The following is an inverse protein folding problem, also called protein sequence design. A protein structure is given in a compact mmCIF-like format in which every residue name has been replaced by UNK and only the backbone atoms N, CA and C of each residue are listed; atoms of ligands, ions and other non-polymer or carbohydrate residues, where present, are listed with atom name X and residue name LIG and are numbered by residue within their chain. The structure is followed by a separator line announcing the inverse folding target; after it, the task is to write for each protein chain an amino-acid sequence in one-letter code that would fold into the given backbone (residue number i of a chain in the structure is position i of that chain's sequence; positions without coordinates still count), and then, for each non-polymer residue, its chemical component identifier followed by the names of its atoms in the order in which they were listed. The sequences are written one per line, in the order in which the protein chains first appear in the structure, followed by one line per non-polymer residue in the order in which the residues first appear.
data_IF_460914383956
#
_entry.id   IF_460914383956
#
_cell.length_a   1.000
_cell.length_b   1.000
_cell.length_c   1.000
_cell.angle_alpha   90.00
_cell.angle_beta   90.00
_cell.angle_gamma   90.00
#
_symmetry.space_group_name_H-M   'P 1'
#
loop_
_entity.id
_entity.type
_entity.pdbx_description
1 polymer ?
#
# COMPACT_ATOMS: atom_id res chain seq x y z
N UNK A 1 -35.00 1.88 3.81
CA UNK A 1 -34.21 2.91 3.79
C UNK A 1 -34.53 4.59 3.30
N UNK A 2 -34.62 5.80 3.53
CA UNK A 2 -34.71 6.90 2.94
C UNK A 2 -33.84 7.22 2.20
N UNK A 3 -33.68 6.70 1.26
CA UNK A 3 -32.45 6.31 -0.24
C UNK A 3 -32.89 7.29 -0.66
N UNK A 4 -33.94 6.83 -1.54
CA UNK A 4 -34.83 7.61 -2.91
C UNK A 4 -34.49 8.90 -2.73
N UNK A 5 -33.96 9.85 -1.92
CA UNK A 5 -34.07 11.67 -1.91
C UNK A 5 -32.74 12.26 -2.16
N UNK A 6 -31.61 11.08 -2.53
CA UNK A 6 -30.20 11.25 -3.20
C UNK A 6 -30.67 10.59 -4.43
N UNK A 7 -31.37 10.44 -5.12
CA UNK A 7 -31.52 10.46 -6.66
C UNK A 7 -31.84 11.47 -7.60
N UNK A 8 -31.32 12.50 -6.86
CA UNK A 8 -31.23 14.29 -7.11
C UNK A 8 -29.56 14.42 -7.88
N UNK A 9 -28.71 13.58 -7.41
CA UNK A 9 -27.46 14.03 -7.89
C UNK A 9 -26.52 12.67 -8.55
N UNK A 10 -25.46 12.71 -9.12
CA UNK A 10 -24.54 11.60 -9.76
C UNK A 10 -24.03 11.29 -8.48
N UNK A 11 -24.10 9.70 -8.31
CA UNK A 11 -23.70 9.17 -7.01
C UNK A 11 -22.28 8.04 -7.20
N UNK A 12 -21.63 8.21 -7.02
CA UNK A 12 -20.37 6.89 -7.03
C UNK A 12 -20.17 5.78 -6.23
N UNK A 13 -20.19 5.23 -6.05
CA UNK A 13 -20.00 3.73 -5.15
C UNK A 13 -18.58 3.64 -4.85
N UNK A 14 -18.46 3.58 -4.00
CA UNK A 14 -16.72 3.37 -3.55
C UNK A 14 -16.56 2.05 -2.81
N UNK A 15 -15.70 0.98 -3.20
CA UNK A 15 -15.29 -0.12 -2.54
C UNK A 15 -14.58 0.28 -1.34
N UNK A 16 -14.24 0.12 -0.24
CA UNK A 16 -13.13 0.01 0.43
C UNK A 16 -13.50 -0.47 1.93
N UNK A 17 -11.75 -0.73 2.68
CA UNK A 17 -11.57 -0.97 4.04
C UNK A 17 -11.79 0.12 4.81
N UNK A 18 -11.33 -0.42 5.98
CA UNK A 18 -11.41 0.81 6.81
C UNK A 18 -9.88 0.67 8.19
N UNK A 19 -9.12 0.23 7.77
CA UNK A 19 -7.96 -0.17 7.84
C UNK A 19 -6.81 0.89 8.14
N UNK A 20 -7.46 2.02 7.71
CA UNK A 20 -5.96 3.14 7.61
C UNK A 20 -4.96 2.81 6.27
N UNK A 21 -3.91 3.64 6.08
CA UNK A 21 -2.95 3.49 5.69
C UNK A 21 -3.14 4.07 4.12
N UNK A 22 -2.15 3.97 2.99
CA UNK A 22 -2.30 4.95 1.70
C UNK A 22 -3.65 4.56 0.88
N UNK A 23 -3.92 3.46 0.86
CA UNK A 23 -5.34 3.23 0.33
C UNK A 23 -6.40 4.31 1.02
N UNK A 24 -6.65 4.31 1.76
CA UNK A 24 -7.69 5.11 2.63
C UNK A 24 -7.73 6.68 2.43
N UNK A 25 -6.43 7.00 2.99
CA UNK A 25 -5.69 8.26 2.28
C UNK A 25 -5.85 8.92 0.51
N UNK A 26 -5.87 7.73 -0.33
CA UNK A 26 -6.28 8.44 -1.77
C UNK A 26 -7.49 8.14 -1.72
N UNK A 27 -8.49 7.33 -1.20
CA UNK A 27 -10.19 7.38 -0.88
C UNK A 27 -10.26 8.31 -0.77
N UNK A 28 -9.75 9.06 0.54
CA UNK A 28 -10.34 10.36 1.00
C UNK A 28 -10.26 11.63 0.16
N UNK A 29 -8.97 11.39 -0.34
CA UNK A 29 -8.78 12.70 -1.62
C UNK A 29 -10.06 12.35 -2.30
N UNK A 30 -9.90 11.48 -3.30
CA UNK A 30 -10.90 10.75 -4.14
C UNK A 30 -12.17 11.46 -4.07
N UNK A 31 -12.86 11.06 -2.84
CA UNK A 31 -14.05 11.43 -2.26
C UNK A 31 -14.29 12.59 -1.86
N UNK A 32 -13.11 13.50 -1.05
CA UNK A 32 -13.61 14.81 -1.18
C UNK A 32 -13.75 15.88 -2.74
N UNK A 33 -12.26 15.00 -3.42
CA UNK A 33 -12.76 15.75 -5.38
C UNK A 33 -14.48 15.86 -5.53
N UNK A 34 -15.11 14.38 -5.59
CA UNK A 34 -16.09 14.37 -6.13
C UNK A 34 -17.49 14.71 -5.25
N UNK A 35 -17.04 15.01 -4.12
CA UNK A 35 -18.24 15.97 -3.14
C UNK A 35 -18.30 17.60 -3.32
N UNK A 36 -16.47 18.15 -3.59
CA UNK A 36 -16.78 19.28 -4.41
C UNK A 36 -17.24 20.11 -5.77
N UNK A 37 -17.26 18.70 -6.57
CA UNK A 37 -18.10 18.48 -7.41
C UNK A 37 -19.77 18.01 -7.46
N UNK A 38 -19.89 18.57 -6.33
CA UNK A 38 -21.62 18.21 -5.92
C UNK A 38 -21.67 16.60 -6.34
N UNK A 39 -20.89 15.54 -6.08
CA UNK A 39 -21.74 14.68 -5.83
C UNK A 39 -21.73 13.45 -5.16
N UNK A 40 -22.46 12.86 -4.96
CA UNK A 40 -22.59 11.59 -3.88
C UNK A 40 -22.14 10.40 -4.04
N UNK A 41 -21.36 10.28 -2.70
CA UNK A 41 -20.63 8.94 -2.36
C UNK A 41 -21.11 8.26 -1.38
N UNK A 42 -21.37 6.39 -1.81
CA UNK A 42 -22.10 6.09 -1.34
C UNK A 42 -20.67 5.05 -0.99
N UNK A 43 -20.11 5.21 0.24
CA UNK A 43 -18.60 3.97 0.59
C UNK A 43 -19.39 2.62 1.34
N UNK A 44 -19.35 1.63 0.39
CA UNK A 44 -19.07 0.24 1.36
C UNK A 44 -17.86 -0.17 1.68
N UNK A 45 -17.77 -0.57 3.21
CA UNK A 45 -17.08 -1.17 3.71
C UNK A 45 -17.13 -2.62 4.97
N UNK A 46 -16.70 -2.94 5.26
CA UNK A 46 -16.97 -3.98 6.44
C UNK A 46 -16.34 -3.98 7.60
N UNK A 47 -16.92 -3.75 9.01
CA UNK A 47 -16.43 -3.31 9.89
C UNK A 47 -15.90 -4.29 10.64
N UNK A 48 -15.06 -4.66 10.85
CA UNK A 48 -14.01 -5.89 11.42
C UNK A 48 -14.72 -6.26 12.77
N UNK A 49 -14.94 -5.24 14.02
CA UNK A 49 -15.08 -5.31 14.93
C UNK A 49 -16.72 -5.69 15.37
N UNK A 50 -17.33 -5.37 14.36
CA UNK A 50 -18.93 -5.70 14.45
C UNK A 50 -19.46 -6.24 13.65
N UNK A 51 -18.52 -7.04 12.33
CA UNK A 51 -18.87 -8.25 11.65
C UNK A 51 -20.10 -7.99 10.50
N UNK A 52 -19.74 -6.51 10.44
CA UNK A 52 -21.24 -6.17 9.49
C UNK A 52 -20.51 -5.09 8.30
N UNK A 53 -21.31 -5.27 7.12
CA UNK A 53 -21.34 -4.40 6.08
C UNK A 53 -21.63 -2.85 6.50
N UNK A 54 -20.91 -2.29 6.09
CA UNK A 54 -21.62 -0.46 6.39
C UNK A 54 -21.54 -0.04 5.18
N UNK A 55 -22.67 0.89 4.60
CA UNK A 55 -22.84 1.81 3.89
C UNK A 55 -23.17 3.04 4.29
N UNK A 56 -22.04 3.80 3.78
CA UNK A 56 -21.69 6.08 4.48
C UNK A 56 -21.94 6.52 3.04
N UNK A 57 -23.40 6.98 3.63
CA UNK A 57 -23.85 7.90 2.17
C UNK A 57 -22.83 9.55 2.47
N UNK A 58 -22.40 10.25 1.88
CA UNK A 58 -21.87 11.35 2.02
C UNK A 58 -22.43 12.05 1.05
N UNK A 59 -22.65 13.38 1.30
CA UNK A 59 -23.21 14.83 0.87
C UNK A 59 -21.78 15.49 0.91
N UNK A 60 -21.81 16.57 0.27
CA UNK A 60 -21.13 17.73 0.82
C UNK A 60 -21.26 18.69 1.88
N UNK A 61 -22.35 18.21 2.72
CA UNK A 61 -23.46 18.81 4.21
C UNK A 61 -23.05 17.41 4.96
N UNK A 62 -23.64 16.12 4.45
CA UNK A 62 -24.02 15.75 5.66
C UNK A 62 -23.05 14.30 5.11
N UNK A 63 -23.11 13.08 6.16
CA UNK A 63 -22.69 11.71 6.24
C UNK A 63 -23.47 11.12 7.01
N UNK A 64 -24.01 9.74 6.59
CA UNK A 64 -24.97 8.92 7.16
C UNK A 64 -24.47 7.56 7.23
N UNK A 65 -24.54 6.57 8.32
CA UNK A 65 -23.87 5.84 8.21
C UNK A 65 -25.36 4.62 8.52
N UNK A 66 -25.29 3.50 7.59
CA UNK A 66 -26.42 2.29 7.79
C UNK A 66 -25.68 1.02 7.48
N UNK A 67 -26.44 -0.20 8.35
CA UNK A 67 -25.47 -1.08 8.26
C UNK A 67 -26.52 -1.81 7.73
N UNK A 68 -25.95 -2.91 6.91
CA UNK A 68 -26.40 -3.82 5.73
C UNK A 68 -26.70 -5.33 6.40
N UNK A 69 -27.75 -6.10 6.25
CA UNK A 69 -27.73 -7.62 7.22
C UNK A 69 -26.69 -8.29 5.52
N UNK A 70 -26.85 -7.82 4.62
CA UNK A 70 -25.86 -8.55 3.54
C UNK A 70 -25.13 -7.65 2.45
N UNK A 71 -24.14 -8.14 2.11
CA UNK A 71 -23.70 -7.52 0.98
C UNK A 71 -24.65 -7.39 -0.57
N UNK A 72 -25.31 -8.20 -0.54
CA UNK A 72 -26.49 -8.30 -1.47
C UNK A 72 -27.39 -6.72 -1.71
N UNK A 73 -27.95 -6.30 -0.46
CA UNK A 73 -28.99 -5.29 -0.16
C UNK A 73 -28.25 -3.78 -1.27
N UNK A 74 -26.85 -4.30 -2.12
CA UNK A 74 -26.37 -3.06 -2.95
C UNK A 74 -27.13 -3.47 -3.57
N UNK A 75 -27.69 -4.48 -4.35
CA UNK A 75 -28.67 -4.39 -5.37
C UNK A 75 -29.67 -3.70 -5.48
N UNK A 76 -30.50 -3.71 -4.23
CA UNK A 76 -31.19 -2.88 -3.79
C UNK A 76 -31.37 -1.59 -4.00
N UNK A 77 -30.20 -1.37 -3.17
CA UNK A 77 -29.87 0.35 -3.16
C UNK A 77 -29.67 0.56 -4.78
N UNK A 78 -28.75 0.27 -5.33
CA UNK A 78 -28.57 0.23 -7.18
C UNK A 78 -30.09 0.97 -7.94
N UNK A 79 -31.22 -0.20 -7.81
CA UNK A 79 -32.43 0.43 -7.75
C UNK A 79 -33.20 1.29 -7.26
N UNK A 80 -32.73 1.82 -6.45
CA UNK A 80 -32.96 3.24 -6.02
C UNK A 80 -32.40 3.95 -6.38
N UNK A 81 -31.05 4.11 -6.38
CA UNK A 81 -30.60 5.61 -6.64
C UNK A 81 -29.50 5.17 -8.02
N UNK A 82 -29.52 5.94 -9.05
CA UNK A 82 -28.63 5.86 -10.17
C UNK A 82 -27.17 6.10 -9.58
N UNK A 83 -26.31 5.19 -9.88
CA UNK A 83 -25.00 4.90 -9.44
C UNK A 83 -24.31 5.24 -10.57
N UNK A 84 -23.92 6.36 -10.98
CA UNK A 84 -23.07 6.43 -12.24
C UNK A 84 -21.42 5.93 -12.33
N UNK A 85 -20.77 5.41 -10.97
CA UNK A 85 -19.60 4.81 -11.28
C UNK A 85 -19.20 4.58 -10.45
N UNK A 86 -18.69 3.00 -10.28
CA UNK A 86 -17.87 1.88 -9.28
C UNK A 86 -16.63 2.23 -9.10
N UNK A 87 -16.13 2.43 -8.12
CA UNK A 87 -14.92 2.22 -7.90
C UNK A 87 -13.98 1.43 -6.69
N UNK A 88 -13.99 0.34 -7.44
CA UNK A 88 -13.22 -0.77 -6.48
C UNK A 88 -11.88 0.12 -5.68
N UNK A 89 -11.71 0.19 -4.47
CA UNK A 89 -10.36 0.56 -3.79
C UNK A 89 -9.29 -0.48 -3.47
N UNK A 90 -10.11 -1.48 -2.62
CA UNK A 90 -9.74 -2.82 -1.93
C UNK A 90 -10.52 -3.28 -0.81
N UNK A 91 -10.80 -4.55 -0.93
CA UNK A 91 -11.47 -5.80 -0.15
C UNK A 91 -11.32 -6.57 0.43
N UNK A 92 -9.86 -5.94 1.28
CA UNK A 92 -9.17 -6.91 2.53
C UNK A 92 -9.51 -7.41 3.44
N UNK A 93 -10.41 -6.49 4.43
CA UNK A 93 -11.02 -7.03 5.04
C UNK A 93 -12.64 -7.35 5.23
N UNK A 94 -12.96 -7.54 3.76
CA UNK A 94 -14.94 -8.04 4.25
C UNK A 94 -14.96 -9.69 4.09
N UNK A 95 -16.21 -9.91 4.93
CA UNK A 95 -16.39 -10.78 4.94
C UNK A 95 -16.13 -12.30 4.40
N UNK A 96 -16.66 -12.28 3.43
CA UNK A 96 -15.90 -13.12 1.86
C UNK A 96 -15.56 -12.25 0.63
N UNK A 97 -14.10 -12.08 0.75
CA UNK A 97 -14.04 -11.54 -0.15
C UNK A 97 -13.53 -11.69 -1.34
N UNK A 98 -14.04 -13.16 -1.69
CA UNK A 98 -14.28 -14.13 -2.85
C UNK A 98 -15.36 -13.75 -3.77
N UNK A 99 -16.29 -13.12 -3.09
CA UNK A 99 -17.55 -12.62 -4.01
C UNK A 99 -17.42 -11.42 -4.98
N UNK A 100 -16.66 -10.67 -4.03
CA UNK A 100 -16.79 -9.18 -3.87
C UNK A 100 -16.23 -9.31 -5.95
N UNK A 101 -15.46 -9.47 -6.43
CA UNK A 101 -15.26 -9.51 -7.93
C UNK A 101 -16.59 -10.05 -9.01
N UNK A 102 -17.02 -10.91 -8.18
CA UNK A 102 -18.50 -11.20 -8.61
C UNK A 102 -19.42 -10.24 -8.60
N UNK A 103 -19.86 -9.85 -7.32
CA UNK A 103 -20.47 -8.17 -7.14
C UNK A 103 -20.40 -7.18 -7.91
N UNK A 104 -19.19 -6.75 -7.84
CA UNK A 104 -18.85 -5.89 -9.01
C UNK A 104 -18.83 -6.07 -10.85
N UNK A 105 -18.88 -6.78 -11.09
CA UNK A 105 -19.25 -7.69 -12.48
C UNK A 105 -20.39 -7.33 -12.55
N UNK A 106 -21.62 -8.15 -11.76
CA UNK A 106 -22.77 -7.97 -12.15
C UNK A 106 -23.67 -6.76 -12.10
N UNK A 107 -23.33 -6.12 -10.71
CA UNK A 107 -23.76 -4.64 -10.62
C UNK A 107 -23.25 -3.69 -11.99
N UNK A 108 -21.92 -3.87 -12.47
CA UNK A 108 -21.41 -2.78 -13.87
C UNK A 108 -22.57 -3.54 -14.40
N UNK A 109 -22.76 -4.79 -15.27
CA UNK A 109 -23.65 -5.49 -16.30
C UNK A 109 -25.22 -5.07 -16.00
N UNK A 110 -25.54 -5.25 -15.26
CA UNK A 110 -27.05 -5.31 -14.58
C UNK A 110 -27.50 -3.52 -15.07
N UNK A 111 -26.70 -2.85 -14.67
CA UNK A 111 -27.18 -1.17 -15.08
C UNK A 111 -26.23 -0.41 -15.41
N UNK A 112 -25.18 -1.44 -16.54
CA UNK A 112 -24.33 -0.87 -17.46
C UNK A 112 -23.63 0.44 -16.62
N UNK A 113 -23.43 0.06 -15.39
CA UNK A 113 -22.26 1.35 -14.46
C UNK A 113 -20.84 1.19 -14.80
N UNK A 114 -20.06 1.91 -15.25
CA UNK A 114 -18.36 2.13 -15.55
C UNK A 114 -17.88 1.44 -14.47
N UNK A 115 -16.58 0.71 -14.56
CA UNK A 115 -16.18 0.55 -13.22
C UNK A 115 -14.37 0.87 -13.59
N UNK A 116 -13.57 1.39 -12.20
CA UNK A 116 -12.34 1.20 -12.40
C UNK A 116 -12.16 0.25 -10.99
N UNK A 117 -11.07 -0.22 -11.26
CA UNK A 117 -10.42 -1.40 -10.05
C UNK A 117 -8.91 -0.28 -10.25
N UNK A 118 -8.96 0.28 -8.88
CA UNK A 118 -7.58 0.53 -8.42
C UNK A 118 -6.61 -0.40 -7.57
N UNK A 119 -5.74 -0.21 -7.82
CA UNK A 119 -4.88 -0.92 -7.40
C UNK A 119 -3.78 -0.81 -6.26
N UNK A 120 -4.36 -0.57 -5.52
CA UNK A 120 -3.83 -0.18 -4.09
C UNK A 120 -2.87 -1.55 -3.17
N UNK A 121 -3.65 -2.55 -3.43
CA UNK A 121 -2.97 -3.61 -3.01
C UNK A 121 -2.59 -4.80 -3.95
N UNK A 122 -2.58 -6.11 -3.89
CA UNK A 122 -2.36 -6.85 -4.78
C UNK A 122 -3.15 -7.93 -4.44
N UNK A 123 -4.73 -7.81 -4.05
CA UNK A 123 -5.65 -8.55 -3.10
C UNK A 123 -6.73 -9.31 -4.02
N UNK A 124 -6.59 -8.62 -5.75
CA UNK A 124 -6.92 -8.74 -6.94
C UNK A 124 -6.37 -9.73 -7.19
N UNK A 125 -4.95 -10.08 -6.68
CA UNK A 125 -4.06 -11.25 -7.14
C UNK A 125 -3.51 -12.66 -6.24
N UNK A 126 -3.92 -12.29 -4.94
CA UNK A 126 -3.87 -13.06 -4.00
C UNK A 126 -4.50 -12.71 -3.26
N UNK A 127 -5.64 -13.25 -2.11
CA UNK A 127 -6.10 -13.17 -0.74
C UNK A 127 -4.59 -12.87 0.16
N UNK A 128 -3.59 -13.19 -0.19
CA UNK A 128 -1.79 -12.61 0.61
C UNK A 128 -1.79 -11.35 -0.25
N UNK A 129 -2.67 -10.14 0.73
CA UNK A 129 -2.44 -8.82 -0.32
C UNK A 129 -1.03 -8.25 -0.64
N UNK A 130 -0.11 -8.19 0.20
CA UNK A 130 1.48 -8.17 0.17
C UNK A 130 1.73 -8.88 -0.72
N UNK A 131 1.52 -10.35 -1.21
CA UNK A 131 2.19 -11.23 -1.85
C UNK A 131 3.24 -11.60 -1.34
N UNK A 132 3.00 -11.88 0.04
CA UNK A 132 4.32 -12.75 0.73
C UNK A 132 3.80 -14.28 0.36
N UNK A 133 4.51 -15.27 0.00
CA UNK A 133 4.28 -16.41 0.47
C UNK A 133 4.27 -16.79 1.81
N UNK A 134 3.93 -18.38 1.63
CA UNK A 134 4.06 -19.25 3.27
C UNK A 134 5.02 -19.15 4.00
N UNK A 135 5.92 -18.78 3.80
CA UNK A 135 7.45 -18.58 4.11
C UNK A 135 7.74 -17.12 4.70
N UNK A 136 6.87 -16.15 4.33
CA UNK A 136 7.22 -14.76 4.80
C UNK A 136 7.77 -13.51 3.59
N UNK A 137 8.06 -14.27 2.61
CA UNK A 137 9.26 -13.74 1.38
C UNK A 137 8.26 -13.43 0.23
N UNK A 138 8.24 -12.44 -0.45
CA UNK A 138 7.88 -12.29 -1.64
C UNK A 138 8.18 -12.64 -3.15
N UNK A 139 6.90 -13.48 -3.38
CA UNK A 139 6.69 -14.62 -4.12
C UNK A 139 6.69 -14.08 -5.66
N UNK A 140 6.53 -13.26 -5.82
CA UNK A 140 6.82 -12.47 -7.57
C UNK A 140 5.49 -13.34 -8.66
N UNK A 141 4.83 -13.64 -7.91
CA UNK A 141 3.72 -13.99 -8.66
C UNK A 141 4.01 -15.16 -9.46
N UNK A 142 4.54 -16.52 -9.14
CA UNK A 142 4.75 -17.50 -9.84
C UNK A 142 3.66 -18.42 -10.38
N UNK A 143 4.04 -19.54 -11.13
CA UNK A 143 2.93 -20.55 -11.44
C UNK A 143 1.93 -21.21 -10.37
N UNK A 144 0.86 -20.90 -11.02
CA UNK A 144 -0.24 -20.99 -10.48
C UNK A 144 -0.63 -22.33 -9.51
N UNK A 145 0.12 -23.18 -9.99
CA UNK A 145 0.05 -24.71 -9.28
C UNK A 145 1.00 -24.50 -7.81
N UNK A 146 2.26 -23.13 -7.62
CA UNK A 146 3.10 -22.93 -6.79
C UNK A 146 2.25 -22.40 -5.85
N UNK A 147 1.36 -21.44 -6.56
CA UNK A 147 0.27 -20.53 -5.61
C UNK A 147 -0.65 -21.61 -4.93
N UNK A 148 -1.55 -22.34 -5.46
CA UNK A 148 -2.38 -23.51 -5.10
C UNK A 148 -1.88 -24.26 -3.59
N UNK A 149 -0.25 -24.40 -3.75
CA UNK A 149 0.24 -25.35 -2.72
C UNK A 149 0.73 -24.08 -1.58
N UNK A 150 0.88 -22.85 -2.02
CA UNK A 150 1.44 -21.87 -1.26
C UNK A 150 -0.17 -21.50 -0.26
N UNK A 151 -1.01 -21.13 -0.83
CA UNK A 151 -2.04 -20.46 -0.03
C UNK A 151 -2.86 -21.66 0.83
N UNK A 152 -2.85 -22.56 0.09
CA UNK A 152 -3.06 -23.71 1.33
C UNK A 152 -2.42 -23.25 3.30
N UNK A 153 -1.45 -23.36 2.93
CA UNK A 153 -0.23 -23.35 3.96
C UNK A 153 0.04 -21.69 3.99
N UNK A 154 -0.39 -20.85 3.54
CA UNK A 154 0.40 -19.35 4.15
C UNK A 154 -1.12 -18.43 4.72
N UNK A 155 -0.07 -18.39 5.95
CA UNK A 155 -0.56 -17.29 7.24
C UNK A 155 -0.42 -15.90 7.18
N UNK A 156 0.30 -15.86 6.24
CA UNK A 156 0.80 -14.31 6.08
C UNK A 156 -0.75 -13.36 5.64
N UNK A 157 -0.95 -12.66 6.21
CA UNK A 157 -2.13 -11.70 5.37
C UNK A 157 -3.47 -12.15 6.16
N UNK A 158 -4.45 -11.55 5.80
CA UNK A 158 -5.63 -11.31 5.72
C UNK A 158 -6.88 -12.88 5.53
N UNK A 159 -5.65 -13.74 4.96
CA UNK A 159 -6.88 -14.93 4.57
C UNK A 159 -7.14 -15.67 5.71
N UNK A 160 -5.86 -15.64 6.87
CA UNK A 160 -6.31 -16.43 8.56
C UNK A 160 -7.90 -16.18 8.62
N UNK A 161 -8.33 -15.00 8.38
CA UNK A 161 -9.83 -14.76 8.69
C UNK A 161 -10.44 -15.27 7.90
N UNK A 162 -10.53 -15.35 6.31
CA UNK A 162 -11.69 -16.07 5.38
C UNK A 162 -11.12 -16.85 5.34
N UNK A 163 -11.44 -18.45 4.27
CA UNK A 163 -11.87 -19.14 4.08
C UNK A 163 -11.41 -19.55 2.31
N UNK A 164 -11.43 -18.65 1.75
CA UNK A 164 -10.59 -17.98 0.36
C UNK A 164 -9.26 -19.18 -0.13
N UNK A 165 -9.34 -20.05 0.06
CA UNK A 165 -8.50 -21.01 -0.31
C UNK A 165 -8.19 -21.71 -1.62
N UNK A 166 -8.90 -21.22 -2.76
CA UNK A 166 -8.66 -21.59 -3.62
C UNK A 166 -8.24 -20.45 -4.88
N UNK A 167 -6.95 -20.52 -5.56
CA UNK A 167 -6.42 -19.54 -5.76
C UNK A 167 -6.65 -19.30 -7.27
N UNK A 168 -6.97 -20.52 -7.73
CA UNK A 168 -7.48 -20.64 -9.30
C UNK A 168 -9.09 -19.88 -9.69
N UNK A 169 -9.73 -20.47 -8.70
CA UNK A 169 -11.05 -19.61 -8.95
C UNK A 169 -10.85 -18.28 -8.35
N UNK A 170 -10.09 -17.72 -7.11
CA UNK A 170 -9.67 -16.63 -6.91
C UNK A 170 -9.51 -15.72 -8.16
N UNK A 171 -8.40 -16.25 -9.05
CA UNK A 171 -8.13 -15.24 -10.18
C UNK A 171 -9.20 -15.58 -11.21
N UNK A 172 -9.82 -16.66 -11.45
CA UNK A 172 -10.46 -16.68 -12.70
C UNK A 172 -11.73 -15.80 -12.40
N UNK A 173 -12.31 -15.47 -11.20
CA UNK A 173 -13.04 -14.28 -11.01
C UNK A 173 -12.59 -12.62 -11.15
N UNK A 174 -11.46 -12.73 -10.56
CA UNK A 174 -11.20 -11.42 -10.76
C UNK A 174 -10.40 -10.98 -12.00
N UNK A 175 -10.19 -12.02 -12.79
CA UNK A 175 -9.84 -11.56 -14.16
C UNK A 175 -11.44 -11.48 -14.69
N UNK A 176 -12.43 -12.09 -14.82
CA UNK A 176 -13.69 -11.43 -15.24
C UNK A 176 -14.16 -9.91 -15.00
N UNK A 177 -13.81 -9.78 -13.65
CA UNK A 177 -14.34 -8.76 -13.20
C UNK A 177 -13.13 -7.27 -13.90
N UNK A 178 -11.91 -7.79 -13.74
CA UNK A 178 -10.95 -6.56 -14.57
C UNK A 178 -11.14 -7.00 -15.94
N UNK A 179 -11.59 -7.69 -16.74
CA UNK A 179 -11.99 -7.67 -18.46
C UNK A 179 -13.00 -6.45 -18.39
N UNK A 180 -14.20 -6.84 -17.30
CA UNK A 180 -15.40 -5.81 -17.56
C UNK A 180 -14.75 -4.70 -17.20
N UNK A 181 -14.00 -4.12 -16.25
CA UNK A 181 -13.36 -2.56 -15.96
C UNK A 181 -13.43 -1.92 -17.20
N UNK A 182 -14.21 -0.48 -17.12
CA UNK A 182 -13.57 0.35 -17.74
C UNK A 182 -12.45 0.96 -17.81
N UNK A 183 -11.59 0.59 -16.42
CA UNK A 183 -10.05 1.10 -16.37
C UNK A 183 -9.55 0.51 -15.01
N UNK A 184 -8.40 0.08 -15.14
CA UNK A 184 -7.79 -0.50 -14.50
C UNK A 184 -6.35 0.54 -13.87
N UNK A 185 -6.46 0.87 -12.58
CA UNK A 185 -5.97 2.41 -12.12
C UNK A 185 -4.42 1.38 -11.39
N UNK A 186 -3.26 1.61 -11.83
CA UNK A 186 -1.90 1.89 -11.43
C UNK A 186 -1.38 2.99 -10.70
N UNK A 187 -0.51 2.99 -9.87
CA UNK A 187 -0.42 3.66 -9.09
C UNK A 187 1.44 3.54 -9.20
N UNK A 188 2.16 2.80 -10.29
CA UNK A 188 3.45 2.66 -10.69
C UNK A 188 3.17 1.65 -11.76
N UNK A 189 4.33 1.61 -12.73
CA UNK A 189 4.89 0.70 -13.67
C UNK A 189 5.10 -0.26 -12.67
N UNK A 190 5.90 -0.76 -12.23
CA UNK A 190 5.95 -2.13 -11.06
C UNK A 190 4.39 -2.79 -10.80
N UNK A 191 3.55 -1.75 -10.48
CA UNK A 191 1.92 -2.15 -9.96
C UNK A 191 1.58 -3.15 -11.32
N UNK A 192 1.40 -2.42 -12.26
CA UNK A 192 1.05 -2.86 -13.58
C UNK A 192 1.73 -3.83 -14.16
N UNK A 193 3.22 -4.19 -13.94
CA UNK A 193 3.77 -5.23 -14.38
C UNK A 193 3.27 -6.41 -13.70
N UNK A 194 2.75 -6.30 -12.35
CA UNK A 194 2.72 -7.46 -11.73
C UNK A 194 1.43 -7.99 -11.64
N UNK A 195 -0.12 -7.17 -12.09
CA UNK A 195 -1.22 -7.49 -12.66
C UNK A 195 -1.02 -8.10 -14.15
N UNK A 196 -0.60 -7.63 -14.55
CA UNK A 196 -0.02 -8.29 -16.03
C UNK A 196 0.41 -9.70 -15.93
N UNK A 197 1.59 -9.79 -14.91
CA UNK A 197 2.20 -11.43 -15.10
C UNK A 197 1.17 -12.21 -13.99
N UNK A 198 0.29 -11.70 -13.61
CA UNK A 198 -0.81 -12.53 -12.80
C UNK A 198 -1.98 -12.86 -14.12
N UNK A 199 -2.11 -11.89 -14.68
CA UNK A 199 -3.29 -11.59 -15.96
C UNK A 199 -3.29 -11.27 -17.20
N UNK A 200 -2.06 -12.34 -18.08
CA UNK A 200 -1.74 -12.23 -18.81
C UNK A 200 -2.24 -11.57 -20.18
N UNK A 201 -3.86 -11.92 -20.16
CA UNK A 201 -4.75 -11.76 -21.02
C UNK A 201 -5.71 -10.11 -21.17
N UNK A 202 -4.97 -9.27 -20.24
CA UNK A 202 -5.47 -8.19 -19.88
C UNK A 202 -4.95 -7.55 -21.05
N UNK A 203 -5.81 -6.93 -22.20
CA UNK A 203 -5.20 -5.84 -22.91
C UNK A 203 -4.13 -4.62 -22.04
N UNK A 204 -3.02 -3.75 -22.37
CA UNK A 204 -2.67 -2.98 -22.21
C UNK A 204 -3.41 -1.99 -22.04
N UNK A 205 -4.56 -1.11 -23.19
CA UNK A 205 -5.28 -0.45 -22.96
C UNK A 205 -6.12 -0.34 -21.88
N UNK A 206 -6.55 -1.13 -20.98
CA UNK A 206 -7.23 -0.73 -19.98
C UNK A 206 -6.59 -0.49 -18.81
N UNK A 207 -5.04 -0.41 -18.76
CA UNK A 207 -4.22 0.25 -17.56
C UNK A 207 -3.89 1.32 -17.73
N UNK A 208 -4.39 2.43 -16.53
CA UNK A 208 -3.90 3.99 -16.47
C UNK A 208 -2.77 3.74 -15.44
N UNK A 209 -1.60 3.96 -15.50
CA UNK A 209 -0.82 4.58 -14.82
C UNK A 209 -0.30 6.08 -14.26
N UNK A 210 -1.24 6.22 -13.11
CA UNK A 210 -1.55 7.85 -12.54
C UNK A 210 -0.58 7.49 -10.95
N UNK A 211 0.38 7.91 -11.09
CA UNK A 211 0.99 8.31 -8.84
C UNK A 211 0.28 9.05 -8.34
N UNK A 212 0.32 8.97 -6.90
CA UNK A 212 -0.31 10.08 -6.25
C UNK A 212 0.19 11.25 -6.15
N UNK A 213 -0.73 11.94 -5.97
CA UNK A 213 0.47 13.18 -5.89
C UNK A 213 0.77 13.45 -4.27
N UNK A 214 2.09 13.72 -3.83
CA UNK A 214 2.18 14.10 -2.77
C UNK A 214 2.79 15.72 -2.65
N UNK A 215 2.55 15.85 -1.40
CA UNK A 215 2.94 17.99 -1.26
C UNK A 215 4.13 17.42 -0.85
N UNK A 216 5.17 18.67 -1.92
CA UNK A 216 6.62 18.68 -1.94
C UNK A 216 6.68 19.14 -0.33
N UNK A 217 7.63 19.30 0.40
CA UNK A 217 8.45 20.04 1.54
C UNK A 217 8.39 21.40 1.13
N UNK A 218 8.12 22.09 2.17
CA UNK A 218 8.60 23.85 2.28
C UNK A 218 9.68 23.66 2.64
N UNK A 219 10.22 22.76 3.29
CA UNK A 219 11.50 23.47 3.98
C UNK A 219 12.11 21.58 3.63
N UNK A 220 13.16 21.80 2.89
CA UNK A 220 14.59 20.80 2.92
C UNK A 220 15.28 20.54 4.64
N UNK A 221 15.09 19.36 4.61
CA UNK A 221 16.07 18.89 6.14
C UNK A 221 17.82 18.87 5.62
N UNK A 222 18.70 19.23 6.52
CA UNK A 222 19.90 19.68 6.17
C UNK A 222 20.49 18.06 6.84
N UNK A 223 21.21 17.46 5.95
CA UNK A 223 21.82 15.62 6.21
C UNK A 223 23.02 16.14 6.18
N UNK A 224 23.92 15.82 7.43
CA UNK A 224 25.20 15.78 7.71
C UNK A 224 25.65 14.63 7.97
N UNK A 225 26.35 14.15 5.93
CA UNK A 225 27.19 12.66 6.11
C UNK A 225 28.09 12.32 6.25
N UNK A 226 29.02 13.38 6.61
CA UNK A 226 30.43 13.16 7.43
C UNK A 226 29.96 12.47 9.11
N UNK A 227 29.44 12.29 9.18
CA UNK A 227 29.00 11.86 10.64
C UNK A 227 29.09 10.43 10.69
N UNK A 228 29.16 9.65 12.50
CA UNK A 228 29.14 8.14 12.18
C UNK A 228 27.54 8.24 11.12
N UNK A 229 27.39 6.61 10.60
CA UNK A 229 26.31 5.74 10.15
C UNK A 229 25.20 5.97 10.92
N UNK A 230 24.16 7.17 10.59
CA UNK A 230 22.71 6.88 11.55
C UNK A 230 21.59 6.63 10.55
N UNK A 231 21.19 5.59 10.60
CA UNK A 231 19.86 5.09 9.75
C UNK A 231 18.51 5.44 10.09
N UNK A 232 18.01 6.04 9.61
CA UNK A 232 16.84 6.68 9.35
C UNK A 232 15.52 5.70 9.11
N UNK A 233 14.06 5.71 9.51
CA UNK A 233 13.27 4.63 8.90
C UNK A 233 11.95 5.44 9.43
N UNK A 234 11.81 5.30 8.24
CA UNK A 234 9.92 6.52 8.38
C UNK A 234 8.72 5.31 7.98
N UNK A 235 7.75 5.50 9.29
CA UNK A 235 5.98 4.84 9.28
C UNK A 235 6.15 3.87 10.25
N UNK A 236 4.40 3.70 10.20
CA UNK A 236 4.41 2.16 11.20
C UNK A 236 5.25 0.74 10.34
N UNK A 237 6.08 0.58 11.00
CA UNK A 237 6.85 -0.79 10.52
C UNK A 237 6.45 -2.26 11.23
N UNK A 238 5.75 -2.87 10.10
CA UNK A 238 5.13 -3.77 10.76
C UNK A 238 6.11 -4.99 10.04
N UNK A 239 5.57 -6.09 10.12
CA UNK A 239 6.05 -7.45 9.85
C UNK A 239 6.68 -7.36 7.52
N UNK A 240 5.31 -6.52 7.21
CA UNK A 240 5.43 -6.72 5.67
C UNK A 240 6.45 -5.59 5.21
N UNK A 241 6.46 -4.52 6.08
CA UNK A 241 7.17 -3.37 5.83
C UNK A 241 8.43 -3.40 6.85
N UNK A 242 9.13 -4.71 6.95
CA UNK A 242 10.36 -5.21 7.49
C UNK A 242 10.61 -4.66 8.88
N UNK A 243 10.11 -5.07 9.60
CA UNK A 243 10.19 -4.91 10.94
C UNK A 243 11.30 -5.82 11.70
N UNK A 244 11.31 -7.18 10.96
CA UNK A 244 12.58 -8.33 11.38
C UNK A 244 13.67 -7.91 10.93
N UNK A 245 13.64 -6.94 9.91
CA UNK A 245 15.00 -6.87 8.82
C UNK A 245 15.82 -5.40 10.14
N UNK A 246 14.85 -4.81 10.63
CA UNK A 246 15.68 -3.88 11.38
C UNK A 246 15.69 -4.20 13.09
N UNK A 247 14.91 -5.08 13.28
CA UNK A 247 15.19 -5.73 14.50
C UNK A 247 17.15 -6.97 14.15
N UNK A 248 16.75 -7.79 12.90
CA UNK A 248 17.97 -8.44 13.08
C UNK A 248 19.35 -7.44 12.81
N UNK A 249 19.27 -6.05 11.79
CA UNK A 249 20.16 -4.79 12.15
C UNK A 249 20.68 -4.82 13.08
N UNK A 250 19.59 -4.27 14.05
CA UNK A 250 19.56 -3.78 15.34
C UNK A 250 20.72 -5.02 16.21
N UNK A 251 20.50 -6.04 16.53
CA UNK A 251 20.90 -7.26 16.64
C UNK A 251 22.64 -7.39 16.37
N UNK A 252 22.72 -7.40 14.73
CA UNK A 252 24.42 -7.65 14.12
C UNK A 252 25.08 -5.87 14.63
N UNK A 253 24.89 -5.08 14.77
CA UNK A 253 25.55 -3.66 15.40
C UNK A 253 25.49 -3.84 16.91
N UNK A 254 24.71 -4.24 17.68
CA UNK A 254 25.09 -4.63 19.01
C UNK A 254 26.11 -5.82 19.38
N UNK A 255 26.12 -7.01 18.53
CA UNK A 255 27.02 -8.29 18.39
C UNK A 255 28.58 -7.40 17.83
N UNK A 256 28.26 -7.02 16.99
CA UNK A 256 29.46 -6.43 16.57
C UNK A 256 30.33 -5.13 17.15
N UNK A 257 29.24 -4.26 17.90
CA UNK A 257 30.01 -3.36 18.76
C UNK A 257 30.06 -2.34 18.10
N UNK A 258 29.05 -2.02 16.99
CA UNK A 258 29.29 -0.75 15.70
C UNK A 258 29.17 0.49 16.06
N UNK A 259 29.64 1.32 15.95
CA UNK A 259 29.29 2.86 16.14
C UNK A 259 28.15 3.52 15.05
N UNK A 260 26.89 2.31 15.03
CA UNK A 260 25.85 2.86 14.04
C UNK A 260 24.56 2.86 15.10
N UNK A 261 23.96 3.76 14.60
CA UNK A 261 22.94 3.71 15.20
C UNK A 261 21.08 4.13 14.23
N UNK A 262 20.16 3.84 14.97
CA UNK A 262 18.45 3.16 13.87
C UNK A 262 17.70 4.32 14.59
N UNK A 263 17.25 5.43 13.72
CA UNK A 263 16.03 6.08 14.27
C UNK A 263 14.77 5.82 13.41
N UNK A 264 13.52 5.38 14.08
CA UNK A 264 12.38 5.16 13.72
C UNK A 264 11.52 6.24 13.80
N UNK A 265 11.07 6.86 12.43
CA UNK A 265 10.04 8.28 12.52
C UNK A 265 8.57 7.51 12.50
N UNK A 266 8.16 7.26 13.43
CA UNK A 266 6.80 6.31 13.53
C UNK A 266 6.74 5.16 14.76
N UNK A 267 6.73 3.90 14.56
CA UNK A 267 6.89 2.50 15.15
C UNK A 267 7.40 1.30 14.28
N UNK A 268 7.30 0.69 15.50
CA UNK A 268 7.88 -0.73 14.91
C UNK A 268 7.13 -1.65 15.69
N UNK A 269 6.54 -2.77 15.09
CA UNK A 269 5.63 -4.06 15.86
C UNK A 269 6.92 -4.90 16.65
N UNK A 270 7.76 -5.28 16.17
CA UNK A 270 8.74 -5.95 16.56
C UNK A 270 10.10 -5.12 18.09
N UNK A 271 9.74 -5.74 18.77
CA UNK A 271 11.13 -5.30 20.00
C UNK A 271 12.54 -4.89 19.62
N UNK A 272 13.06 -3.77 19.69
CA UNK A 272 14.48 -3.61 19.11
C UNK A 272 15.51 -3.13 20.83
N UNK A 273 16.79 -3.56 20.36
CA UNK A 273 17.47 -3.03 21.67
C UNK A 273 17.73 -0.97 21.45
N UNK A 274 17.15 -0.58 22.83
CA UNK A 274 16.69 0.73 23.10
C UNK A 274 18.30 1.87 23.12
N UNK A 275 19.57 0.71 23.39
CA UNK A 275 20.96 1.39 23.14
C UNK A 275 20.30 1.48 21.41
N UNK A 276 20.61 1.15 20.37
CA UNK A 276 20.70 0.95 18.94
C UNK A 276 19.71 1.24 17.88
N UNK A 277 18.28 1.36 18.82
CA UNK A 277 17.18 2.01 18.21
C UNK A 277 16.39 2.90 18.99
N UNK A 278 15.96 4.22 18.11
CA UNK A 278 15.17 5.14 18.88
C UNK A 278 14.30 5.21 17.94
N UNK A 279 12.50 5.80 18.93
CA UNK A 279 11.85 5.25 18.19
C UNK A 279 10.69 7.16 18.77
N UNK A 280 10.49 7.28 17.60
CA UNK A 280 9.99 9.00 17.78
C UNK A 280 8.33 8.99 18.45
N UNK A 281 7.51 8.32 17.92
CA UNK A 281 6.54 8.03 17.80
C UNK A 281 5.48 8.46 16.70
N UNK A 282 4.07 8.58 16.98
CA UNK A 282 2.92 8.86 15.87
C UNK A 282 3.76 10.19 14.92
N UNK A 283 3.70 10.64 13.90
CA UNK A 283 3.82 12.08 13.30
C UNK A 283 2.95 12.50 11.99
N UNK A 284 2.84 13.61 11.90
CA UNK A 284 1.96 14.05 10.94
C UNK A 284 2.89 14.59 10.02
N UNK A 285 2.71 14.77 8.67
CA UNK A 285 3.60 14.31 7.34
C UNK A 285 4.03 15.94 7.24
N UNK A 286 3.60 16.85 7.42
CA UNK A 286 3.73 18.05 7.64
C UNK A 286 5.05 18.32 8.37
N UNK A 287 5.00 17.62 9.23
CA UNK A 287 6.12 17.41 10.41
C UNK A 287 7.56 16.93 9.95
N UNK A 288 7.45 16.05 8.67
CA UNK A 288 8.64 15.25 8.41
C UNK A 288 10.03 15.79 8.43
N UNK A 289 9.73 16.74 7.51
CA UNK A 289 11.24 17.21 7.36
C UNK A 289 11.88 18.04 8.67
N UNK A 290 11.18 18.18 9.59
CA UNK A 290 11.92 18.71 11.16
C UNK A 290 12.49 17.48 11.52
N UNK A 291 11.69 16.57 11.36
CA UNK A 291 11.86 15.49 12.71
C UNK A 291 12.96 14.77 11.98
N UNK A 292 13.11 14.41 10.44
CA UNK A 292 14.51 14.37 9.55
C UNK A 292 15.56 15.06 10.01
N UNK A 293 15.61 16.39 9.94
CA UNK A 293 16.59 17.12 10.47
C UNK A 293 17.25 17.03 11.77
N UNK A 294 15.53 17.21 13.00
CA UNK A 294 16.30 16.55 14.08
C UNK A 294 17.25 15.59 14.59
N UNK A 295 16.55 14.50 14.17
CA UNK A 295 17.11 13.12 14.28
C UNK A 295 18.74 12.85 13.98
N UNK A 296 18.84 13.59 12.69
CA UNK A 296 19.92 13.58 12.48
C UNK A 296 20.60 12.58 11.47
N UNK A 297 19.53 11.61 10.59
CA UNK A 297 19.72 10.66 10.63
C UNK A 297 20.35 10.43 9.05
N UNK A 298 21.76 10.10 8.35
CA UNK A 298 22.14 10.29 7.79
C UNK A 298 21.99 9.30 5.91
N UNK A 299 21.28 8.47 6.24
CA UNK A 299 21.62 7.55 4.95
C UNK A 299 20.06 7.40 5.77
N UNK A 300 18.49 6.96 5.05
CA UNK A 300 17.57 6.38 4.96
C UNK A 300 17.07 4.73 4.05
N UNK A 301 16.51 4.17 4.83
CA UNK A 301 16.45 2.76 4.62
C UNK A 301 14.97 2.27 5.02
N UNK A 302 13.99 1.88 3.23
CA UNK A 302 12.59 1.27 3.32
C UNK A 302 12.82 -0.32 3.25
N UNK A 303 12.62 -0.41 4.18
CA UNK A 303 12.74 -1.98 4.66
C UNK A 303 11.52 -3.14 4.11
N UNK A 304 10.55 -2.44 3.39
CA UNK A 304 9.54 -3.11 3.04
C UNK A 304 10.30 -4.08 2.04
N UNK A 305 9.74 -5.73 2.81
CA UNK A 305 9.79 -6.86 1.83
C UNK A 305 8.69 -7.33 0.99
N UNK A 306 7.24 -6.41 0.62
CA UNK A 306 6.96 -6.46 -0.36
C UNK A 306 7.03 -5.52 -1.14
N UNK A 307 6.21 -5.67 -2.61
CA UNK A 307 6.03 -4.72 -3.45
C UNK A 307 4.90 -3.38 -2.95
N UNK A 308 5.58 -2.28 -2.78
CA UNK A 308 4.60 -0.99 -2.80
C UNK A 308 4.03 -0.77 -3.85
N UNK A 309 2.81 -0.73 -4.27
CA UNK A 309 2.25 -0.17 -4.93
C UNK A 309 2.43 1.15 -5.50
N UNK A 310 2.44 2.17 -4.61
CA UNK A 310 3.56 3.70 -5.03
C UNK A 310 4.15 3.93 -3.93
N UNK A 311 4.15 3.18 -2.95
CA UNK A 311 5.22 3.87 -1.71
C UNK A 311 5.82 5.65 -1.25
N UNK A 312 4.19 6.23 -0.64
CA UNK A 312 4.03 7.18 -0.30
C UNK A 312 5.42 8.09 0.36
N UNK A 313 6.22 7.39 1.70
CA UNK A 313 7.42 7.83 2.19
C UNK A 313 8.32 7.72 1.17
N UNK A 314 8.60 6.79 0.90
CA UNK A 314 9.78 6.98 -0.72
C UNK A 314 9.33 8.28 -1.66
N UNK A 315 8.71 8.89 -2.04
CA UNK A 315 8.26 9.39 -2.70
C UNK A 315 8.98 10.62 -1.88
N UNK A 316 8.46 10.87 -0.57
CA UNK A 316 8.10 11.83 0.72
C UNK A 316 10.19 12.21 0.43
N UNK A 317 11.24 11.25 0.87
CA UNK A 317 12.22 11.13 1.24
C UNK A 317 12.67 11.71 0.06
N UNK A 318 12.25 11.00 -1.23
CA UNK A 318 12.94 11.31 -2.20
C UNK A 318 13.09 13.45 -2.45
N UNK A 319 11.69 13.86 -2.57
CA UNK A 319 11.21 15.07 -2.12
C UNK A 319 12.18 15.63 -1.55
N UNK A 320 12.62 14.92 -0.42
CA UNK A 320 13.28 16.28 0.47
C UNK A 320 15.02 15.65 0.59
N UNK A 321 15.18 15.34 -0.49
CA UNK A 321 16.56 14.70 -1.17
C UNK A 321 17.74 14.41 -0.50
N UNK A 322 16.85 13.18 0.26
CA UNK A 322 17.90 12.10 1.53
C UNK A 322 18.71 11.43 0.95
N UNK A 323 19.64 10.94 1.57
CA UNK A 323 20.28 9.56 0.93
C UNK A 323 19.03 8.52 1.11
N UNK A 324 18.92 7.57 0.23
CA UNK A 324 17.60 6.10 0.45
C UNK A 324 18.14 5.16 0.00
N UNK A 325 18.00 4.11 0.44
CA UNK A 325 18.35 2.53 0.68
C UNK A 325 16.79 2.08 0.70
N UNK A 326 16.45 1.00 -0.31
CA UNK A 326 15.19 0.32 -0.63
C UNK A 326 15.75 -1.28 -1.23
N UNK A 327 15.11 -2.11 -1.01
CA UNK A 327 14.78 -3.20 -2.05
C UNK A 327 14.88 -3.59 -3.56
N UNK A 328 14.89 -4.13 -3.83
CA UNK A 328 14.43 -4.40 -5.50
C UNK A 328 13.46 -4.32 -5.94
N UNK A 329 11.87 -3.99 -5.23
CA UNK A 329 11.32 -4.67 -5.41
C UNK A 329 10.11 -3.94 -5.38
N UNK A 330 9.38 -3.90 -6.11
CA UNK A 330 7.72 -2.74 -6.02
C UNK A 330 7.94 -1.48 -6.43
N UNK A 331 7.59 -0.43 -6.16
CA UNK A 331 7.42 0.96 -6.90
C UNK A 331 8.24 1.76 -5.90
N UNK A 332 8.99 1.35 -4.93
CA UNK A 332 9.90 1.85 -4.30
C UNK A 332 11.27 1.74 -4.98
N UNK A 333 11.56 0.54 -5.30
CA UNK A 333 12.75 0.72 -6.41
C UNK A 333 12.59 1.31 -7.77
N UNK A 334 11.23 1.52 -8.34
CA UNK A 334 10.91 1.89 -9.77
C UNK A 334 11.82 3.36 -9.38
N UNK A 335 10.90 4.15 -8.24
CA UNK A 335 11.42 5.46 -7.88
C UNK A 335 12.85 5.89 -7.94
N UNK A 336 13.25 4.48 -6.65
CA UNK A 336 14.96 4.89 -6.89
C UNK A 336 16.03 4.43 -7.61
N UNK A 337 15.55 3.88 -8.86
CA UNK A 337 16.29 3.86 -10.12
C UNK A 337 16.80 4.35 -10.85
N UNK A 338 16.52 5.91 -10.84
CA UNK A 338 16.73 6.60 -11.24
C UNK A 338 16.72 8.20 -10.17
N UNK A 339 17.09 7.60 -8.87
CA UNK A 339 17.34 8.90 -7.84
C UNK A 339 18.92 9.04 -7.80
N UNK A 340 19.63 10.06 -7.95
CA UNK A 340 21.45 10.03 -7.20
C UNK A 340 21.56 9.80 -6.32
N UNK A 341 20.80 9.85 -5.35
CA UNK A 341 21.15 9.82 -3.78
C UNK A 341 20.12 8.31 -3.69
N UNK A 342 20.26 7.52 -4.38
CA UNK A 342 19.59 6.74 -3.71
C UNK A 342 20.64 5.01 -3.94
N UNK A 343 20.33 3.72 -3.11
CA UNK A 343 20.72 2.44 -3.07
C UNK A 343 19.65 1.61 -3.60
N UNK A 344 20.01 0.55 -4.17
CA UNK A 344 18.75 -0.57 -4.31
C UNK A 344 19.55 -1.93 -4.52
N UNK A 345 19.04 -2.67 -3.49
CA UNK A 345 19.70 -3.74 -2.20
C UNK A 345 18.88 -5.00 -3.25
N UNK A 346 19.52 -5.96 -3.56
CA UNK A 346 18.79 -6.95 -3.80
C UNK A 346 17.74 -7.84 -2.47
N UNK A 347 16.71 -8.26 -2.69
CA UNK A 347 15.62 -8.54 -1.85
C UNK A 347 16.00 -9.63 -0.79
N UNK A 348 17.10 -10.70 -1.91
CA UNK A 348 17.53 -12.30 -1.21
C UNK A 348 19.11 -11.61 -0.13
N UNK A 349 19.31 -10.36 -0.28
CA UNK A 349 20.09 -10.17 0.82
C UNK A 349 20.21 -10.28 2.38
N UNK A 350 21.19 -11.07 2.71
CA UNK A 350 21.13 -11.05 4.02
C UNK A 350 21.12 -9.93 5.06
N UNK A 351 20.71 -9.84 6.45
CA UNK A 351 20.92 -8.30 7.02
C UNK A 351 22.05 -7.97 7.15
N UNK A 352 23.18 -9.14 7.42
CA UNK A 352 24.78 -8.49 7.24
C UNK A 352 25.11 -8.38 5.70
N UNK A 353 24.54 -8.17 4.72
CA UNK A 353 25.09 -8.01 3.37
C UNK A 353 24.19 -6.47 3.27
N UNK A 354 23.08 -6.64 3.54
CA UNK A 354 22.59 -5.62 3.99
C UNK A 354 23.43 -4.53 4.87
N UNK A 355 23.78 -4.55 5.68
CA UNK A 355 24.44 -3.58 6.43
C UNK A 355 25.51 -3.27 5.56
N UNK A 356 26.00 -4.40 5.27
CA UNK A 356 27.41 -3.88 4.91
C UNK A 356 27.10 -3.05 3.12
N UNK A 357 26.56 -3.15 2.45
CA UNK A 357 25.89 -2.38 1.43
C UNK A 357 25.28 -0.75 1.71
N UNK A 358 24.86 -0.74 2.89
CA UNK A 358 24.34 0.73 3.95
C UNK A 358 25.60 1.47 4.39
N UNK A 359 26.90 0.82 4.85
CA UNK A 359 28.22 1.41 5.50
C UNK A 359 28.92 1.74 4.05
N UNK A 360 29.10 0.82 3.19
CA UNK A 360 29.77 1.54 1.55
C UNK A 360 29.12 2.27 1.12
N UNK A 361 27.67 1.71 0.57
CA UNK A 361 27.07 3.68 0.15
C UNK A 361 27.10 4.92 0.60
N UNK A 362 27.77 4.68 2.56
CA UNK A 362 27.93 5.76 3.22
C UNK A 362 28.54 6.30 3.11
N UNK A 363 30.57 5.62 2.95
CA UNK A 363 31.65 6.10 2.75
C UNK A 363 31.32 6.43 1.34
N UNK A 364 30.79 6.15 0.07
CA UNK A 364 30.65 6.28 -1.22
C UNK A 364 29.97 8.09 -1.01
N UNK A 365 29.78 7.99 -0.44
CA UNK A 365 28.52 9.75 -0.32
C UNK A 365 29.89 10.40 0.44
N UNK A 366 30.34 10.24 1.52
CA UNK A 366 30.81 11.10 2.52
C UNK A 366 32.76 11.21 1.44
N UNK A 367 32.96 10.70 0.55
CA UNK A 367 33.75 10.79 -0.53
C UNK A 367 33.68 11.75 -1.28
N UNK A 368 32.09 11.56 -1.79
CA UNK A 368 31.30 12.92 -3.08
C UNK A 368 31.24 14.03 -2.58
N UNK A 369 31.22 14.15 -1.12
CA UNK A 369 31.12 15.61 -0.48
C UNK A 369 32.36 16.02 -0.65
N UNK A 370 33.60 15.29 0.03
CA UNK A 370 35.14 15.88 -0.05
C UNK A 370 35.20 16.24 -1.33
N UNK A 371 35.15 15.83 -2.15
CA UNK A 371 35.39 16.51 -3.65
C UNK A 371 34.57 17.07 -4.39
N UNK A 372 33.59 18.10 -3.74
CA UNK A 372 32.83 19.04 -4.13
C UNK A 372 33.01 20.79 -3.19
#
# INVERSE_FOLDING_TARGET
YDIEKYNIAETILIIDHELGGGANKYRNTLSKKYLEEGKIILLLTYHLLSLQYILEIHTKNTQKRYKLSSIEEIYKIANLIKIEKIIYNTAVSFEKPEDIPILLTNLSKAYNIPMVININDYFVVCPSPFLLNQNGRYCNVPDINICNTCLKNNREGFITLFTAADIKLWRKRWEMCLIQAEQILCFSASSKNIIKKAYPSLSDNSFKIQPHTVKKPIKYPKIIINKALHIGVVGHINIHKGAKIIQELSNIIKKEGKTISISIIGSIELPCDSKIVSITGPYKSNELPIIVEKIGANIFLMPSICPETFSYVTQELIDMEVPLVCFDIGAQAEKIKNYHKGLIISYDSTPNEILEQIEQFHKKLIEQEMNR
#
